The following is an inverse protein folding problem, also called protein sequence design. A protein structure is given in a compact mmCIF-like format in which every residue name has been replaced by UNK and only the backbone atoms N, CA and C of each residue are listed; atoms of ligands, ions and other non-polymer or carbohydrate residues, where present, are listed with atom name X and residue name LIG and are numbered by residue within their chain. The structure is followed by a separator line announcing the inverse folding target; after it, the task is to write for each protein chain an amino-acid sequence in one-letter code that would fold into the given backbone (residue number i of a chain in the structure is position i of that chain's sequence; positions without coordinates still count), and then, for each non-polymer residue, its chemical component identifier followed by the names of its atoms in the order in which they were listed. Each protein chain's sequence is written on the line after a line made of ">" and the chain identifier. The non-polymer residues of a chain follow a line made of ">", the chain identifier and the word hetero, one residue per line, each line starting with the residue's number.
data_IF_480488711399
#
_entry.id   IF_480488711399
#
_cell.length_a   1.000
_cell.length_b   1.000
_cell.length_c   1.000
_cell.angle_alpha   90.00
_cell.angle_beta   90.00
_cell.angle_gamma   90.00
#
_symmetry.space_group_name_H-M   'P 1'
#
loop_
_entity.id
_entity.type
_entity.pdbx_description
1 polymer ?
#
# COMPACT_ATOMS: atom_id res chain seq x y z
N UNK A 1 -57.04 74.12 42.11
CA UNK A 1 -56.00 73.75 41.06
C UNK A 1 -56.43 72.55 40.82
N UNK A 2 -56.28 72.66 39.38
CA UNK A 2 -56.49 71.96 38.73
C UNK A 2 -54.71 71.26 37.35
N UNK A 3 -54.73 70.07 37.84
CA UNK A 3 -52.96 69.78 36.95
C UNK A 3 -53.73 68.45 36.08
N UNK A 4 -53.60 69.18 34.71
CA UNK A 4 -53.98 68.37 33.55
C UNK A 4 -53.27 67.51 33.64
N UNK A 5 -53.36 66.05 33.45
CA UNK A 5 -51.81 64.99 32.93
C UNK A 5 -52.24 65.16 31.21
N UNK A 6 -51.32 65.03 30.20
CA UNK A 6 -50.84 65.10 29.48
C UNK A 6 -50.12 63.68 28.96
N UNK A 7 -51.41 62.56 28.31
CA UNK A 7 -50.69 61.44 27.80
C UNK A 7 -50.61 61.47 26.42
N UNK A 8 -48.92 61.34 25.84
CA UNK A 8 -48.29 61.24 25.47
C UNK A 8 -48.46 59.96 24.33
N UNK A 9 -49.66 59.83 23.36
CA UNK A 9 -49.16 58.25 22.76
C UNK A 9 -48.09 58.52 21.58
N UNK A 10 -47.35 57.10 22.04
CA UNK A 10 -46.47 56.91 21.02
C UNK A 10 -46.92 56.21 19.88
N UNK A 11 -46.60 56.56 18.87
CA UNK A 11 -46.98 56.18 17.68
C UNK A 11 -46.00 55.15 17.16
N UNK A 12 -46.40 53.65 17.54
CA UNK A 12 -45.22 53.15 16.85
C UNK A 12 -45.35 52.40 15.24
N UNK A 13 -44.42 53.42 14.73
CA UNK A 13 -44.13 52.76 13.06
C UNK A 13 -43.98 51.68 13.00
N UNK A 14 -45.01 50.89 12.63
CA UNK A 14 -44.76 49.94 12.12
C UNK A 14 -43.91 49.48 10.85
N UNK A 15 -42.83 49.06 11.09
CA UNK A 15 -41.89 48.83 9.67
C UNK A 15 -42.58 47.57 9.12
N UNK A 16 -43.59 47.89 8.12
CA UNK A 16 -43.94 46.98 6.85
C UNK A 16 -42.76 45.81 6.83
N UNK A 17 -42.91 44.66 7.17
CA UNK A 17 -41.86 43.68 6.45
C UNK A 17 -42.69 43.25 4.99
N UNK A 18 -41.83 43.36 4.29
CA UNK A 18 -42.08 42.89 3.03
C UNK A 18 -42.02 41.54 2.89
N UNK A 19 -43.19 40.84 2.72
CA UNK A 19 -42.95 39.49 2.96
C UNK A 19 -42.16 39.07 1.44
N UNK A 20 -41.31 37.95 1.42
CA UNK A 20 -41.14 37.27 0.12
C UNK A 20 -41.84 36.91 -0.98
N UNK A 21 -41.69 36.92 -2.23
CA UNK A 21 -41.89 36.58 -2.98
C UNK A 21 -42.08 35.24 -3.34
N UNK A 22 -42.76 34.20 -3.93
CA UNK A 22 -42.31 32.89 -4.35
C UNK A 22 -41.77 32.68 -5.48
N UNK A 23 -41.99 33.66 -6.97
CA UNK A 23 -41.25 34.25 -7.75
C UNK A 23 -38.93 34.57 -7.23
N UNK A 24 -39.60 35.21 -6.10
CA UNK A 24 -37.63 35.68 -5.80
C UNK A 24 -37.26 34.10 -4.61
N UNK A 25 -37.88 33.36 -4.19
CA UNK A 25 -37.60 32.32 -3.43
C UNK A 25 -36.83 31.05 -4.38
N UNK A 26 -37.75 30.82 -5.87
CA UNK A 26 -37.74 30.24 -6.73
C UNK A 26 -36.31 30.67 -7.67
N UNK A 27 -36.42 31.72 -7.96
CA UNK A 27 -35.18 32.14 -8.50
C UNK A 27 -33.51 31.58 -7.69
N UNK A 28 -33.80 32.40 -6.51
CA UNK A 28 -32.69 31.95 -5.59
C UNK A 28 -32.13 30.43 -5.66
N UNK A 29 -33.29 29.32 -5.87
CA UNK A 29 -32.95 28.05 -5.58
C UNK A 29 -32.83 27.72 -6.95
N UNK A 30 -33.26 28.19 -7.82
CA UNK A 30 -32.37 28.18 -9.60
C UNK A 30 -31.16 28.25 -9.54
N UNK A 31 -30.53 29.44 -9.16
CA UNK A 31 -28.90 29.72 -9.12
C UNK A 31 -28.47 28.86 -8.35
N UNK A 32 -29.05 28.62 -7.06
CA UNK A 32 -28.31 28.03 -5.92
C UNK A 32 -27.77 26.40 -6.80
N UNK A 33 -29.05 25.83 -7.31
CA UNK A 33 -28.74 24.66 -8.22
C UNK A 33 -27.91 24.36 -8.81
N UNK A 34 -28.15 25.45 -10.28
CA UNK A 34 -26.68 25.72 -10.68
C UNK A 34 -25.46 25.87 -10.87
N UNK A 35 -25.27 26.60 -9.36
CA UNK A 35 -23.82 26.56 -8.82
C UNK A 35 -23.45 25.18 -8.44
N UNK A 36 -24.58 24.68 -7.74
CA UNK A 36 -24.09 23.27 -6.80
C UNK A 36 -23.46 22.19 -7.67
N UNK A 37 -24.58 22.21 -8.96
CA UNK A 37 -24.66 21.41 -10.36
C UNK A 37 -23.27 21.47 -10.58
N UNK A 38 -22.54 22.45 -10.89
CA UNK A 38 -21.28 22.57 -11.60
C UNK A 38 -19.79 22.77 -10.47
N UNK A 39 -20.35 23.40 -8.93
CA UNK A 39 -19.29 22.59 -8.27
C UNK A 39 -18.71 21.79 -7.91
N UNK A 40 -19.75 20.64 -7.31
CA UNK A 40 -19.58 19.13 -6.89
C UNK A 40 -18.67 18.73 -7.63
N UNK A 41 -19.01 18.43 -8.96
CA UNK A 41 -18.03 17.99 -10.11
C UNK A 41 -16.88 18.38 -9.63
N UNK A 42 -16.70 19.64 -9.77
CA UNK A 42 -14.91 20.03 -9.95
C UNK A 42 -14.33 19.65 -8.34
N UNK A 43 -15.15 19.88 -7.64
CA UNK A 43 -14.69 19.32 -6.00
C UNK A 43 -13.73 17.60 -5.91
N UNK A 44 -14.88 16.94 -6.24
CA UNK A 44 -14.43 15.57 -6.58
C UNK A 44 -13.00 15.50 -7.59
N UNK A 45 -13.37 15.82 -8.76
CA UNK A 45 -12.01 16.45 -10.22
C UNK A 45 -10.67 16.46 -8.67
N UNK A 46 -10.86 17.85 -7.97
CA UNK A 46 -9.68 18.30 -7.81
C UNK A 46 -8.99 17.24 -6.05
N UNK A 47 -9.92 16.86 -5.25
CA UNK A 47 -9.82 16.23 -4.65
C UNK A 47 -8.97 14.63 -5.17
N UNK A 48 -9.47 14.27 -6.48
CA UNK A 48 -9.06 12.60 -7.07
C UNK A 48 -7.52 12.64 -7.03
N UNK A 49 -7.16 13.98 -7.80
CA UNK A 49 -5.59 14.93 -8.46
C UNK A 49 -4.94 15.41 -7.08
N UNK A 50 -5.46 15.63 -6.49
CA UNK A 50 -4.59 15.88 -4.77
C UNK A 50 -4.29 14.57 -4.40
N UNK A 51 -5.23 13.36 -4.00
CA UNK A 51 -4.90 12.42 -3.99
C UNK A 51 -3.58 11.46 -4.17
N UNK A 52 -3.93 11.51 -5.85
CA UNK A 52 -2.99 10.99 -6.08
C UNK A 52 -1.97 11.92 -6.82
N UNK A 53 -1.60 12.79 -6.17
CA UNK A 53 -0.13 13.69 -6.22
C UNK A 53 0.41 13.31 -4.96
N UNK A 54 -0.42 13.49 -3.86
CA UNK A 54 -0.23 13.16 -2.37
C UNK A 54 0.79 11.62 -2.39
N UNK A 55 0.20 10.63 -2.67
CA UNK A 55 0.39 9.21 -3.36
C UNK A 55 1.95 8.95 -3.79
N UNK A 56 2.09 10.05 -5.11
CA UNK A 56 3.45 9.80 -6.16
C UNK A 56 4.39 10.28 -5.14
N UNK A 57 4.35 11.77 -4.43
CA UNK A 57 4.84 12.81 -3.73
C UNK A 57 5.39 11.27 -2.22
N UNK A 58 4.81 10.53 -2.03
CA UNK A 58 4.97 9.50 -1.05
C UNK A 58 6.22 8.06 -1.29
N UNK A 59 5.81 7.93 -2.69
CA UNK A 59 6.44 7.08 -2.98
C UNK A 59 7.61 7.29 -3.39
N UNK A 60 7.84 8.83 -4.01
CA UNK A 60 9.13 9.06 -4.24
C UNK A 60 9.83 9.43 -2.55
N UNK A 61 9.37 9.77 -1.91
CA UNK A 61 9.65 10.01 -0.41
C UNK A 61 9.97 8.87 -0.04
N UNK A 62 10.05 7.53 0.02
CA UNK A 62 10.10 6.13 -0.07
C UNK A 62 11.64 5.79 -0.83
N UNK A 63 11.22 6.33 -2.29
CA UNK A 63 12.67 6.31 -3.16
C UNK A 63 13.89 6.47 -2.50
N UNK A 64 13.60 8.08 -1.95
CA UNK A 64 14.52 8.52 -1.87
C UNK A 64 15.43 8.12 -0.55
N UNK A 65 14.01 6.80 0.65
CA UNK A 65 14.72 6.28 2.13
C UNK A 65 15.43 5.49 1.80
N UNK A 66 15.40 4.41 0.57
CA UNK A 66 15.46 3.57 0.10
C UNK A 66 17.08 3.99 -0.30
N UNK A 67 17.53 4.83 -1.11
CA UNK A 67 18.89 5.12 -1.46
C UNK A 67 19.41 5.62 -0.69
N UNK A 68 19.11 6.28 0.46
CA UNK A 68 19.58 6.84 1.86
C UNK A 68 20.26 5.58 2.47
N UNK A 69 19.49 4.52 2.69
CA UNK A 69 19.63 3.34 3.44
C UNK A 69 20.39 2.50 2.86
N UNK A 70 20.61 3.01 1.24
CA UNK A 70 21.83 1.88 0.66
C UNK A 70 22.96 2.91 0.55
N UNK A 71 23.34 3.97 0.44
CA UNK A 71 23.98 4.73 0.57
C UNK A 71 25.42 4.56 1.77
N UNK A 72 23.92 4.67 2.68
CA UNK A 72 25.04 4.68 4.31
C UNK A 72 25.23 2.59 4.68
N UNK A 73 24.20 1.37 4.19
CA UNK A 73 24.57 0.24 4.38
C UNK A 73 25.31 -0.26 3.05
N UNK A 74 25.66 0.22 2.06
CA UNK A 74 26.25 -0.25 0.88
C UNK A 74 25.57 -1.19 -0.11
N UNK A 75 23.95 -1.59 0.27
CA UNK A 75 23.59 -2.16 -0.30
C UNK A 75 21.96 -1.81 -0.42
N UNK A 76 20.83 -2.80 -1.31
CA UNK A 76 19.49 -2.21 -0.66
C UNK A 76 18.92 -3.33 0.37
N UNK A 77 17.86 -2.72 1.05
CA UNK A 77 17.42 -3.52 1.69
C UNK A 77 16.88 -4.90 1.04
N UNK A 78 16.67 -6.22 1.92
CA UNK A 78 16.27 -6.83 0.89
C UNK A 78 14.46 -6.52 1.23
N UNK A 79 13.14 -7.48 0.81
CA UNK A 79 12.43 -7.77 0.47
C UNK A 79 11.80 -8.35 1.21
N UNK A 80 12.27 -9.38 1.87
CA UNK A 80 12.23 -10.15 2.45
C UNK A 80 12.08 -11.77 2.23
N UNK A 81 11.78 -11.60 1.33
CA UNK A 81 11.48 -12.87 0.01
C UNK A 81 12.39 -14.02 -0.06
N UNK A 82 13.33 -13.39 0.38
CA UNK A 82 14.68 -14.77 0.22
C UNK A 82 15.41 -14.77 1.52
N UNK A 83 15.38 -15.18 1.87
CA UNK A 83 16.74 -16.08 3.61
C UNK A 83 18.20 -16.12 3.16
N UNK A 84 18.36 -16.28 1.83
CA UNK A 84 19.91 -16.19 1.80
C UNK A 84 20.24 -14.58 1.20
N UNK A 85 19.29 -13.72 0.48
CA UNK A 85 19.45 -12.74 0.50
C UNK A 85 19.15 -11.51 1.78
N UNK A 86 18.62 -12.16 2.71
CA UNK A 86 18.30 -11.47 3.81
C UNK A 86 19.73 -11.81 4.82
N UNK A 87 20.17 -13.00 4.63
CA UNK A 87 21.14 -13.08 5.89
C UNK A 87 22.40 -12.21 5.57
N UNK A 88 23.12 -12.39 3.85
CA UNK A 88 23.74 -11.81 3.42
C UNK A 88 24.04 -10.15 3.84
N UNK A 89 22.79 -9.90 3.70
CA UNK A 89 22.30 -8.58 3.80
C UNK A 89 22.91 -7.95 5.45
N UNK A 90 22.10 -8.74 6.15
CA UNK A 90 22.50 -8.41 7.61
C UNK A 90 24.13 -8.38 8.30
N UNK A 91 24.77 -10.06 7.76
CA UNK A 91 25.99 -10.43 7.71
C UNK A 91 27.18 -8.76 7.36
N UNK A 92 26.60 -8.36 6.33
CA UNK A 92 27.02 -7.08 6.01
C UNK A 92 26.95 -5.66 6.99
N UNK A 93 25.56 -5.80 7.01
CA UNK A 93 24.92 -4.44 7.72
C UNK A 93 25.72 -4.26 8.83
N UNK A 94 25.41 -5.36 9.57
CA UNK A 94 25.67 -5.74 10.86
C UNK A 94 26.71 -6.99 11.16
N UNK A 95 27.73 -6.69 11.08
CA UNK A 95 29.29 -7.64 11.25
C UNK A 95 29.09 -8.33 12.48
N UNK A 96 28.96 -7.73 13.44
CA UNK A 96 28.72 -8.26 14.83
C UNK A 96 27.50 -8.51 15.72
N UNK A 97 26.56 -8.62 14.82
CA UNK A 97 25.32 -9.19 15.32
C UNK A 97 25.30 -10.23 15.53
N UNK A 98 24.34 -10.58 16.58
CA UNK A 98 24.28 -11.82 17.31
C UNK A 98 23.59 -12.16 16.95
N UNK A 99 23.87 -14.25 17.03
CA UNK A 99 23.04 -15.33 16.60
C UNK A 99 21.51 -15.10 16.86
N UNK A 100 21.47 -14.97 18.21
CA UNK A 100 19.80 -14.89 18.77
C UNK A 100 19.20 -13.93 17.94
N UNK A 101 20.06 -12.35 17.18
CA UNK A 101 18.77 -11.77 16.30
C UNK A 101 18.82 -12.21 15.35
N UNK A 102 19.61 -13.09 14.38
CA UNK A 102 19.14 -13.87 13.31
C UNK A 102 18.09 -14.81 13.51
N UNK A 103 17.62 -15.35 14.90
CA UNK A 103 16.89 -16.18 14.98
C UNK A 103 15.28 -15.85 14.94
N UNK A 104 15.52 -14.07 15.41
CA UNK A 104 14.14 -13.32 15.40
C UNK A 104 13.53 -12.87 13.95
N UNK A 105 14.34 -13.39 13.32
CA UNK A 105 13.79 -13.18 11.90
C UNK A 105 14.08 -14.26 10.32
N UNK A 106 14.58 -15.55 11.23
CA UNK A 106 14.61 -16.34 10.05
C UNK A 106 13.69 -17.20 9.89
N UNK A 107 13.15 -17.91 8.66
CA UNK A 107 12.09 -18.42 8.34
C UNK A 107 12.34 -19.75 9.02
N UNK A 108 13.67 -20.43 9.11
CA UNK A 108 13.46 -21.39 9.72
C UNK A 108 13.04 -21.75 11.29
N UNK A 109 12.43 -20.42 11.57
CA UNK A 109 11.80 -20.29 12.89
C UNK A 109 10.42 -20.61 13.14
N UNK A 110 10.28 -20.32 11.62
CA UNK A 110 8.43 -19.39 11.09
C UNK A 110 8.40 -18.52 11.56
N UNK A 111 9.54 -17.19 10.98
CA UNK A 111 9.15 -15.88 10.82
C UNK A 111 9.31 -15.77 9.42
N UNK A 112 8.33 -15.44 8.37
CA UNK A 112 8.60 -14.98 7.17
C UNK A 112 8.36 -13.39 7.13
N UNK A 113 9.13 -12.96 6.74
CA UNK A 113 8.64 -11.30 5.87
C UNK A 113 8.50 -11.29 4.63
N UNK A 114 7.56 -10.51 4.40
CA UNK A 114 6.32 -9.97 2.91
C UNK A 114 7.63 -8.95 2.28
N UNK A 115 7.41 -8.56 1.64
CA UNK A 115 7.60 -7.54 0.63
C UNK A 115 7.03 -6.19 1.25
N UNK A 116 6.08 -5.99 1.75
CA UNK A 116 5.02 -4.67 2.36
C UNK A 116 5.84 -4.62 3.58
N UNK A 117 6.25 -5.42 4.32
CA UNK A 117 6.39 -5.71 6.15
C UNK A 117 8.01 -5.55 5.84
N UNK A 118 8.46 -5.97 4.91
CA UNK A 118 10.30 -5.32 4.72
C UNK A 118 9.99 -4.14 4.67
N UNK A 119 9.51 -3.35 3.86
CA UNK A 119 9.94 -1.46 3.90
C UNK A 119 9.90 -1.05 4.92
N UNK A 120 8.89 -1.03 6.15
CA UNK A 120 9.02 -1.15 7.43
C UNK A 120 9.82 -1.28 8.37
N UNK A 121 10.15 -2.78 8.21
CA UNK A 121 11.25 -3.14 8.96
C UNK A 121 12.90 -2.27 8.80
N UNK A 122 13.01 -2.08 7.28
CA UNK A 122 14.22 -1.71 6.89
C UNK A 122 14.45 -0.06 7.28
N UNK A 123 13.05 0.72 6.54
CA UNK A 123 13.34 1.54 6.67
C UNK A 123 12.90 2.76 7.85
N UNK A 124 12.52 1.88 8.69
CA UNK A 124 12.12 2.84 10.49
C UNK A 124 13.54 2.59 11.09
N UNK A 125 14.47 1.94 10.85
CA UNK A 125 15.94 2.13 11.15
C UNK A 125 15.74 0.96 12.65
N UNK A 126 17.22 1.15 12.68
CA UNK A 126 17.88 -0.16 14.01
C UNK A 126 18.37 0.43 14.96
N UNK A 127 18.33 -0.48 15.89
CA UNK A 127 19.54 0.01 17.17
C UNK A 127 20.72 0.55 17.07
N UNK A 128 21.43 1.52 17.87
CA UNK A 128 23.05 1.56 17.76
C UNK A 128 23.50 0.46 18.11
N UNK A 129 22.87 -0.05 18.63
CA UNK A 129 23.78 -1.33 19.23
C UNK A 129 24.12 -2.19 18.40
N UNK A 130 25.65 -2.38 17.90
CA UNK A 130 26.31 -2.92 17.20
C UNK A 130 25.91 -4.84 17.51
N UNK A 131 25.53 -5.66 18.29
CA UNK A 131 25.10 -6.47 18.66
C UNK A 131 24.32 -7.28 18.53
N UNK A 132 22.68 -5.84 18.81
CA UNK A 132 21.64 -6.10 19.22
C UNK A 132 21.02 -5.23 18.25
N UNK A 133 20.82 -5.03 16.79
CA UNK A 133 20.38 -4.00 16.37
C UNK A 133 18.98 -4.36 16.27
N UNK A 134 18.59 -5.72 16.26
CA UNK A 134 16.96 -5.75 15.91
C UNK A 134 16.32 -5.63 17.65
N UNK A 135 16.94 -5.93 18.48
CA UNK A 135 16.28 -6.07 19.68
C UNK A 135 16.51 -4.93 20.31
N UNK A 136 17.70 -4.25 20.29
CA UNK A 136 18.58 -3.32 20.91
C UNK A 136 17.72 -1.82 21.52
N UNK A 137 18.14 -0.77 22.04
CA UNK A 137 17.18 0.09 22.56
C UNK A 137 17.27 1.17 20.72
N UNK A 138 16.06 1.10 20.84
CA UNK A 138 15.48 1.92 19.32
C UNK A 138 15.72 0.82 18.00
N UNK A 139 15.82 -0.40 18.56
CA UNK A 139 15.63 -1.46 17.54
C UNK A 139 14.01 -1.91 17.12
N UNK A 140 13.91 -2.27 15.46
CA UNK A 140 12.68 -3.02 15.00
C UNK A 140 11.81 -3.82 16.15
N UNK A 141 12.40 -4.60 16.73
CA UNK A 141 11.54 -5.27 17.98
C UNK A 141 11.73 -5.02 19.45
N UNK A 142 10.88 -4.95 20.19
CA UNK A 142 10.55 -4.88 21.39
C UNK A 142 10.57 -6.30 22.08
N UNK A 143 11.83 -6.53 23.16
CA UNK A 143 10.85 -8.05 24.45
C UNK A 143 10.43 -6.94 25.30
N UNK A 144 9.05 -7.26 25.56
CA UNK A 144 8.07 -6.90 26.28
C UNK A 144 8.14 -8.18 27.58
N UNK A 145 8.01 -9.10 27.52
CA UNK A 145 8.29 -9.90 28.61
C UNK A 145 9.56 -10.13 29.42
N UNK A 146 10.10 -10.97 30.13
CA UNK A 146 11.38 -11.68 30.83
C UNK A 146 12.33 -11.86 29.81
N UNK A 147 13.41 -12.10 30.17
CA UNK A 147 14.38 -12.80 29.48
C UNK A 147 14.40 -14.36 29.76
N UNK A 148 13.62 -15.21 30.70
CA UNK A 148 13.23 -16.63 30.76
C UNK A 148 11.82 -16.59 29.94
N UNK A 149 11.02 -15.64 30.01
CA UNK A 149 9.81 -15.71 28.69
C UNK A 149 9.73 -14.49 28.18
N UNK A 150 10.52 -14.20 26.73
CA UNK A 150 10.20 -13.46 25.94
C UNK A 150 8.95 -13.00 25.18
N UNK A 151 8.46 -11.97 25.09
CA UNK A 151 7.19 -11.49 24.22
C UNK A 151 8.12 -10.43 23.59
N UNK A 152 7.65 -10.80 22.11
CA UNK A 152 8.44 -9.93 21.49
C UNK A 152 7.02 -9.20 20.43
N UNK A 153 7.43 -7.65 20.13
CA UNK A 153 6.44 -6.85 19.78
C UNK A 153 6.96 -5.57 18.94
N UNK A 154 6.14 -5.36 17.74
CA UNK A 154 6.55 -4.39 17.25
C UNK A 154 7.32 -2.79 17.90
N UNK A 155 8.23 -2.31 17.98
CA UNK A 155 8.95 -1.11 18.24
C UNK A 155 8.38 0.29 17.37
N UNK A 156 7.80 1.32 17.52
CA UNK A 156 7.60 2.42 17.28
C UNK A 156 8.13 3.15 17.11
N UNK A 157 9.41 2.89 18.21
CA UNK A 157 9.63 4.03 19.27
C UNK A 157 11.14 4.22 18.25
N UNK A 158 11.71 3.61 17.13
CA UNK A 158 12.74 3.68 16.17
C UNK A 158 13.83 4.25 16.20
N UNK A 159 14.98 4.35 16.42
CA UNK A 159 16.11 5.38 16.15
C UNK A 159 16.92 4.62 15.14
N UNK A 160 18.10 5.67 14.53
CA UNK A 160 18.21 6.05 12.97
C UNK A 160 17.44 6.07 11.86
N UNK A 161 16.11 5.97 11.93
CA UNK A 161 14.97 6.01 10.98
C UNK A 161 15.49 6.76 9.34
N UNK A 162 15.48 5.96 8.30
CA UNK A 162 15.50 6.63 7.16
C UNK A 162 14.05 7.23 6.45
N UNK A 163 13.10 6.68 7.13
CA UNK A 163 11.54 7.53 6.91
C UNK A 163 10.61 7.25 8.11
N UNK A 164 10.39 7.99 8.08
CA UNK A 164 9.00 8.56 9.63
C UNK A 164 8.13 8.02 8.95
N UNK A 165 7.09 6.78 9.40
CA UNK A 165 5.97 6.19 9.49
C UNK A 165 5.40 6.55 10.24
N UNK A 166 4.11 7.35 9.22
CA UNK A 166 2.65 7.85 10.48
C UNK A 166 2.01 6.76 11.07
N UNK A 167 2.33 6.76 12.49
CA UNK A 167 1.86 5.77 13.45
C UNK A 167 0.50 5.05 13.34
N UNK A 168 -0.61 5.94 12.65
CA UNK A 168 -2.02 5.59 12.85
C UNK A 168 -2.35 5.16 10.89
N UNK A 169 -1.06 4.94 10.47
CA UNK A 169 -1.02 4.01 9.11
C UNK A 169 -0.08 2.80 8.96
N UNK A 170 -0.11 2.51 10.03
CA UNK A 170 0.81 1.24 10.44
C UNK A 170 -0.15 0.13 11.14
N UNK A 171 -0.41 -0.71 10.23
CA UNK A 171 -0.93 -1.84 10.69
C UNK A 171 -0.45 -2.87 10.38
N UNK A 172 -1.04 -4.09 11.02
CA UNK A 172 -0.75 -5.39 11.04
C UNK A 172 -1.64 -6.19 9.62
N UNK A 173 -1.34 -6.82 9.38
CA UNK A 173 -1.84 -7.82 8.31
C UNK A 173 -3.59 -8.22 8.81
N UNK A 174 -3.22 -8.77 9.95
CA UNK A 174 -4.64 -9.56 10.60
C UNK A 174 -5.60 -8.34 10.90
N UNK A 175 -5.29 -7.23 11.36
CA UNK A 175 -6.48 -6.36 11.43
C UNK A 175 -7.03 -6.13 10.39
N UNK A 176 -6.61 -5.99 9.18
CA UNK A 176 -7.17 -5.97 7.52
C UNK A 176 -8.07 -7.43 7.29
N UNK A 177 -8.11 -8.13 8.01
CA UNK A 177 -8.85 -9.45 7.14
C UNK A 177 -9.07 -10.46 8.17
N UNK A 178 -8.73 -10.16 9.35
CA UNK A 178 -9.45 -11.09 10.34
C UNK A 178 -8.79 -12.52 9.98
N UNK A 179 -7.76 -12.62 9.06
CA UNK A 179 -6.90 -13.93 8.98
C UNK A 179 -5.87 -13.26 9.66
N UNK A 180 -5.16 -14.61 10.14
CA UNK A 180 -3.81 -15.09 10.40
C UNK A 180 -2.57 -14.79 9.48
N UNK A 181 -1.35 -13.90 9.38
CA UNK A 181 -0.49 -13.92 8.76
C UNK A 181 0.04 -15.15 8.88
N UNK A 182 0.69 -16.14 7.98
CA UNK A 182 1.47 -17.22 8.10
C UNK A 182 2.49 -16.85 8.92
N UNK A 183 3.38 -15.40 8.74
CA UNK A 183 4.73 -14.94 8.90
C UNK A 183 4.70 -14.94 10.37
N UNK A 184 4.08 -14.64 11.54
CA UNK A 184 3.97 -14.31 12.58
C UNK A 184 3.42 -15.39 13.88
N UNK A 185 2.72 -16.43 12.86
CA UNK A 185 2.54 -17.59 14.08
C UNK A 185 3.11 -18.25 15.13
N UNK A 186 4.36 -18.45 15.04
CA UNK A 186 5.20 -19.17 15.22
C UNK A 186 6.77 -19.09 16.39
N UNK A 187 5.98 -17.85 16.94
CA UNK A 187 7.68 -17.98 17.80
C UNK A 187 7.05 -17.67 18.72
N UNK A 188 7.20 -18.34 19.78
CA UNK A 188 7.27 -18.91 21.13
C UNK A 188 6.97 -17.51 21.71
N UNK A 189 6.08 -17.28 22.45
CA UNK A 189 6.06 -15.82 22.79
C UNK A 189 6.02 -14.44 22.16
N UNK A 190 5.28 -14.95 20.85
CA UNK A 190 5.18 -13.64 19.96
C UNK A 190 3.99 -13.90 19.33
N UNK A 191 2.91 -13.20 20.02
CA UNK A 191 1.72 -12.43 19.41
C UNK A 191 2.13 -12.14 18.05
N UNK A 192 1.36 -12.23 16.67
CA UNK A 192 0.84 -11.67 15.85
C UNK A 192 1.68 -9.78 15.28
N UNK A 193 2.55 -9.24 16.34
CA UNK A 193 2.28 -7.79 16.44
C UNK A 193 3.85 -7.53 15.99
N UNK A 194 4.83 -8.47 14.98
CA UNK A 194 6.02 -8.10 14.60
C UNK A 194 6.62 -7.05 13.31
N UNK A 195 5.58 -7.67 12.72
CA UNK A 195 5.85 -6.45 11.14
C UNK A 195 4.39 -6.31 10.97
N UNK A 196 4.49 -4.74 11.01
CA UNK A 196 3.81 -4.14 10.54
C UNK A 196 3.91 -3.61 8.55
N UNK A 197 2.99 -3.79 8.42
CA UNK A 197 2.70 -2.86 6.63
C UNK A 197 2.43 -1.50 7.04
N UNK A 198 3.11 -0.11 5.65
CA UNK A 198 2.53 1.42 5.78
C UNK A 198 1.12 1.27 4.33
N UNK A 199 -0.06 1.58 5.15
CA UNK A 199 -1.10 1.41 4.37
C UNK A 199 -1.00 2.70 3.62
N UNK A 200 -1.14 2.72 2.23
CA UNK A 200 -1.64 4.19 1.15
C UNK A 200 -2.93 5.13 1.33
N UNK A 201 -2.49 6.01 1.24
CA UNK A 201 -3.03 7.12 1.51
C UNK A 201 -4.61 6.70 0.72
N UNK A 202 -4.64 6.13 -0.53
CA UNK A 202 -5.71 5.93 -1.36
C UNK A 202 -6.46 4.72 -0.92
N UNK A 203 -7.30 4.76 0.25
CA UNK A 203 -8.52 4.05 0.71
C UNK A 203 -9.42 5.01 0.12
N UNK A 204 -9.91 3.92 -0.87
CA UNK A 204 -11.66 4.12 -0.81
C UNK A 204 -12.81 4.15 0.55
N UNK A 205 -13.77 5.36 0.97
CA UNK A 205 -14.20 4.90 1.73
C UNK A 205 -14.90 3.74 2.37
N UNK A 206 -14.02 2.96 3.13
CA UNK A 206 -14.90 1.74 3.79
C UNK A 206 -13.73 0.25 2.87
N UNK A 207 -13.08 0.71 2.41
CA UNK A 207 -12.03 -0.36 1.70
C UNK A 207 -11.42 -0.62 2.33
N UNK A 208 -10.24 -1.61 2.56
CA UNK A 208 -9.42 -2.39 3.35
C UNK A 208 -8.19 -1.46 2.63
N UNK A 209 -7.46 -0.91 3.03
CA UNK A 209 -6.40 -0.25 2.11
C UNK A 209 -5.42 -1.33 2.39
N UNK A 210 -4.86 -1.29 0.93
CA UNK A 210 -3.49 -1.74 0.48
C UNK A 210 -2.03 -1.14 0.91
N UNK A 211 -1.22 -1.93 1.56
CA UNK A 211 0.04 -1.08 1.54
C UNK A 211 0.93 -1.02 0.77
N UNK A 212 1.57 -0.16 0.65
CA UNK A 212 3.35 0.16 -0.28
C UNK A 212 3.73 -1.40 0.07
N UNK A 213 4.11 -1.76 -1.23
CA UNK A 213 5.14 -2.87 -1.59
C UNK A 213 6.30 -2.70 -2.41
N UNK A 214 7.29 -3.07 -1.39
CA UNK A 214 8.65 -3.23 -2.05
C UNK A 214 9.45 -4.65 -2.90
N UNK A 215 10.00 -4.28 -3.64
CA UNK A 215 10.53 -5.51 -4.33
C UNK A 215 12.15 -5.32 -4.64
N UNK A 216 12.78 -6.00 -4.26
CA UNK A 216 14.35 -5.92 -4.86
C UNK A 216 14.40 -7.00 -5.86
N UNK A 217 15.69 -6.09 -6.95
CA UNK A 217 15.76 -6.55 -7.86
C UNK A 217 16.40 -8.15 -7.74
N UNK A 218 17.19 -8.33 -6.89
CA UNK A 218 18.04 -9.85 -6.54
C UNK A 218 16.43 -10.71 -6.23
N UNK A 219 15.08 -10.42 -5.85
CA UNK A 219 14.53 -11.34 -5.43
C UNK A 219 12.98 -11.47 -6.66
N UNK A 220 13.33 -10.70 -7.70
CA UNK A 220 11.97 -10.78 -8.75
C UNK A 220 11.65 -12.04 -9.12
N UNK A 221 12.41 -12.90 -9.44
CA UNK A 221 12.33 -13.86 -10.32
C UNK A 221 12.46 -15.17 -8.64
N UNK A 222 12.39 -14.84 -7.69
CA UNK A 222 12.61 -16.15 -6.71
C UNK A 222 11.18 -16.78 -6.14
N UNK A 223 11.97 -18.11 -6.54
CA UNK A 223 10.94 -19.16 -6.47
C UNK A 223 10.37 -19.88 -4.96
N UNK A 224 9.16 -19.10 -4.67
CA UNK A 224 8.79 -19.44 -3.32
C UNK A 224 8.15 -21.12 -3.12
N UNK A 225 7.64 -21.97 -4.52
CA UNK A 225 7.20 -23.09 -4.96
C UNK A 225 8.37 -23.80 -5.20
N UNK A 226 7.66 -25.12 -5.80
CA UNK A 226 8.62 -26.12 -5.73
C UNK A 226 9.01 -25.90 -7.42
N UNK A 227 10.02 -27.15 -8.14
CA UNK A 227 10.32 -26.85 -9.36
C UNK A 227 8.88 -27.29 -10.27
N UNK A 228 8.03 -28.05 -9.95
CA UNK A 228 6.84 -28.88 -10.69
C UNK A 228 5.86 -27.52 -10.29
N UNK A 229 5.70 -26.87 -9.37
CA UNK A 229 4.66 -25.80 -9.27
C UNK A 229 5.54 -24.26 -8.78
N UNK A 230 6.22 -23.70 -9.64
CA UNK A 230 7.03 -22.29 -9.25
C UNK A 230 6.04 -21.49 -8.59
N UNK A 231 6.58 -20.63 -7.62
CA UNK A 231 5.23 -19.41 -7.28
C UNK A 231 6.27 -18.56 -7.26
N UNK A 232 6.76 -17.51 -8.25
CA UNK A 232 7.30 -16.49 -8.11
C UNK A 232 7.39 -15.55 -7.30
N UNK A 233 7.92 -14.49 -6.76
CA UNK A 233 7.73 -13.60 -5.92
C UNK A 233 6.65 -13.01 -6.05
N UNK A 234 5.79 -12.38 -4.91
CA UNK A 234 4.62 -11.42 -5.16
C UNK A 234 4.52 -11.28 -3.46
N UNK A 235 3.67 -10.05 -3.71
CA UNK A 235 2.80 -9.97 -2.39
C UNK A 235 1.31 -10.15 -2.67
N UNK A 236 0.81 -10.31 -1.26
CA UNK A 236 -0.52 -11.10 -1.72
C UNK A 236 -1.08 -10.86 -0.21
N UNK A 237 -1.86 -10.36 0.56
CA UNK A 237 -2.25 -10.25 1.58
C UNK A 237 -3.60 -11.29 1.75
N UNK A 238 -3.30 -12.12 2.73
CA UNK A 238 -3.50 -13.32 3.06
C UNK A 238 -4.98 -13.31 2.90
N UNK A 239 -6.09 -13.10 2.84
CA UNK A 239 -7.24 -12.88 2.37
C UNK A 239 -7.59 -12.59 0.81
N UNK A 240 -7.07 -12.96 -0.03
CA UNK A 240 -7.05 -12.81 -1.28
C UNK A 240 -7.96 -14.47 -1.81
N UNK A 241 -9.28 -14.39 -1.08
CA UNK A 241 -10.37 -15.63 -1.75
C UNK A 241 -10.35 -15.73 -3.52
N UNK A 242 -10.03 -16.58 -4.05
CA UNK A 242 -9.38 -16.78 -5.61
C UNK A 242 -10.36 -15.88 -6.49
N UNK A 243 -9.71 -15.17 -7.08
CA UNK A 243 -10.56 -13.97 -8.23
C UNK A 243 -11.94 -14.42 -8.88
N UNK A 244 -11.83 -15.90 -8.74
CA UNK A 244 -13.57 -16.66 -9.46
C UNK A 244 -14.48 -16.63 -8.63
N UNK A 245 -14.28 -15.97 -7.59
CA UNK A 245 -15.43 -15.99 -6.99
C UNK A 245 -16.59 -14.33 -7.57
N UNK A 246 -17.55 -14.47 -8.23
CA UNK A 246 -18.17 -13.46 -8.26
C UNK A 246 -19.14 -12.75 -7.21
N UNK A 247 -18.86 -13.42 -5.78
CA UNK A 247 -19.85 -13.09 -4.52
C UNK A 247 -18.76 -11.82 -3.23
N UNK A 248 -17.85 -11.51 -3.22
CA UNK A 248 -17.13 -10.90 -2.44
C UNK A 248 -16.55 -9.42 -3.28
N UNK A 249 -17.65 -8.64 -3.49
CA UNK A 249 -17.11 -7.45 -3.38
C UNK A 249 -15.88 -6.29 -2.97
N UNK A 250 -15.46 -6.73 -1.52
CA UNK A 250 -14.72 -6.12 -0.84
C UNK A 250 -14.04 -6.88 -0.47
N UNK A 251 -13.24 -8.37 -1.21
CA UNK A 251 -12.19 -9.25 -0.54
C UNK A 251 -11.07 -9.30 -1.07
N UNK A 252 -11.32 -8.67 -2.51
CA UNK A 252 -10.39 -9.19 -3.64
C UNK A 252 -9.15 -7.81 -3.99
N UNK A 253 -8.38 -7.80 -3.10
CA UNK A 253 -7.16 -6.68 -3.80
C UNK A 253 -5.71 -7.09 -4.59
N UNK A 254 -6.46 -8.36 -4.92
CA UNK A 254 -5.55 -8.63 -5.58
C UNK A 254 -3.82 -8.93 -5.38
N UNK A 255 -3.13 -9.50 -6.48
CA UNK A 255 -1.74 -10.35 -6.10
C UNK A 255 -0.54 -9.07 -6.62
N UNK A 256 0.08 -8.49 -6.10
CA UNK A 256 1.34 -7.53 -6.84
C UNK A 256 2.57 -8.47 -7.16
N UNK A 257 3.01 -8.30 -8.05
CA UNK A 257 4.20 -8.74 -8.91
C UNK A 257 4.92 -7.43 -8.98
N UNK A 258 6.65 -7.99 -9.21
CA UNK A 258 7.63 -6.65 -10.20
C UNK A 258 7.01 -6.85 -11.57
N UNK A 259 7.08 -5.45 -12.08
CA UNK A 259 6.49 -4.98 -13.11
C UNK A 259 7.34 -5.37 -14.18
N UNK A 260 7.25 -5.87 -15.48
CA UNK A 260 7.98 -6.06 -16.70
C UNK A 260 7.83 -4.77 -17.54
N UNK A 261 9.13 -4.44 -18.04
CA UNK A 261 9.86 -3.31 -19.16
C UNK A 261 8.86 -3.97 -20.21
N UNK A 262 9.31 -5.44 -20.59
CA UNK A 262 8.66 -6.01 -21.67
C UNK A 262 9.21 -7.70 -21.07
N UNK A 263 8.43 -8.01 -22.17
CA UNK A 263 8.87 -9.78 -22.66
C UNK A 263 9.45 -10.11 -23.71
N UNK A 264 10.73 -10.75 -23.96
CA UNK A 264 11.41 -10.86 -25.08
C UNK A 264 10.59 -12.25 -25.69
N UNK A 265 10.77 -11.88 -27.26
CA UNK A 265 10.39 -13.50 -28.38
C UNK A 265 11.06 -14.49 -27.63
N UNK A 266 11.49 -15.12 -26.85
CA UNK A 266 12.38 -16.06 -26.28
C UNK A 266 11.31 -16.61 -24.87
N UNK A 267 10.51 -15.98 -24.22
CA UNK A 267 9.91 -15.47 -23.29
C UNK A 267 10.81 -15.07 -22.05
N UNK A 268 11.33 -14.56 -22.20
CA UNK A 268 12.81 -14.26 -21.16
C UNK A 268 11.67 -12.84 -20.41
N UNK A 269 11.75 -12.90 -18.95
CA UNK A 269 11.40 -11.35 -18.48
C UNK A 269 12.51 -10.87 -18.29
N UNK A 270 12.01 -9.37 -18.71
CA UNK A 270 12.68 -8.02 -18.73
C UNK A 270 12.23 -7.04 -17.65
N UNK A 271 12.61 -6.82 -16.82
CA UNK A 271 12.15 -6.18 -15.45
C UNK A 271 11.95 -4.50 -15.25
N UNK A 272 11.31 -4.03 -14.61
CA UNK A 272 11.46 -2.52 -14.63
C UNK A 272 12.76 -2.52 -14.05
N UNK A 273 13.47 -1.08 -13.26
CA UNK A 273 14.21 -1.02 -12.83
C UNK A 273 15.19 -2.72 -12.34
N UNK A 274 15.41 -3.34 -13.33
CA UNK A 274 16.23 -4.53 -13.66
C UNK A 274 17.47 -4.58 -12.53
N UNK A 275 17.83 -3.53 -11.70
CA UNK A 275 19.21 -3.58 -10.89
C UNK A 275 18.96 -2.97 -9.59
N UNK A 276 17.52 -2.30 -9.67
CA UNK A 276 17.30 -1.61 -8.13
C UNK A 276 16.43 -2.15 -7.44
N UNK A 277 15.56 -1.45 -7.58
CA UNK A 277 13.96 -2.14 -6.88
C UNK A 277 12.85 -1.35 -7.28
N UNK A 278 11.80 -1.80 -7.18
CA UNK A 278 10.05 -1.33 -7.31
C UNK A 278 9.68 -1.28 -6.29
N UNK A 279 8.87 0.27 -5.81
CA UNK A 279 7.60 0.24 -5.05
C UNK A 279 6.23 0.53 -5.59
N UNK A 280 5.64 -0.45 -5.36
CA UNK A 280 4.19 -0.71 -5.79
C UNK A 280 2.88 -0.27 -4.57
N UNK A 281 1.80 0.57 -5.35
CA UNK A 281 1.01 1.04 -4.11
C UNK A 281 -0.22 0.38 -5.10
N UNK A 282 -1.48 0.07 -4.51
CA UNK A 282 -2.82 0.23 -5.31
C UNK A 282 -2.96 2.02 -5.61
N UNK A 283 -3.57 2.16 -6.66
CA UNK A 283 -4.18 2.85 -6.83
C UNK A 283 -5.36 3.49 -6.11
N UNK A 284 -6.12 4.16 -6.88
CA UNK A 284 -7.46 4.76 -6.06
C UNK A 284 -8.35 3.95 -5.74
N UNK A 285 -8.50 2.88 -6.36
CA UNK A 285 -9.27 1.81 -6.27
C UNK A 285 -9.30 0.83 -5.39
N UNK A 286 -7.88 1.12 -4.65
CA UNK A 286 -7.05 -0.03 -3.71
C UNK A 286 -7.42 -1.37 -4.00
N UNK A 287 -7.02 -1.85 -5.19
CA UNK A 287 -6.52 -2.83 -5.81
C UNK A 287 -5.42 -3.24 -6.23
N UNK A 288 -4.42 -4.25 -6.41
CA UNK A 288 -3.07 -4.37 -7.21
C UNK A 288 -3.38 -5.20 -8.32
N UNK A 289 -4.86 -5.86 -8.83
CA UNK A 289 -5.05 -5.76 -9.75
C UNK A 289 -4.74 -7.56 -10.64
N UNK A 290 -3.57 -8.06 -9.70
CA UNK A 290 -2.85 -9.33 -10.51
C UNK A 290 -4.13 -10.59 -9.53
N UNK A 291 -3.80 -11.54 -10.75
CA UNK A 291 -4.65 -12.88 -10.37
C UNK A 291 -3.42 -13.84 -9.40
N UNK A 292 -4.39 -14.27 -8.68
CA UNK A 292 -3.35 -15.73 -7.68
C UNK A 292 -3.29 -17.02 -8.67
N UNK A 293 -2.26 -17.57 -8.34
CA UNK A 293 -2.07 -19.04 -8.49
C UNK A 293 -2.50 -19.74 -9.75
N UNK A 294 -3.67 -19.96 -8.78
CA UNK A 294 -4.30 -20.99 -9.15
C UNK A 294 -4.78 -21.43 -11.05
N UNK A 295 -5.18 -19.47 -11.86
CA UNK A 295 -5.42 -19.38 -12.81
C UNK A 295 -4.32 -19.07 -13.40
N UNK A 296 -2.82 -19.53 -13.03
CA UNK A 296 -1.64 -18.88 -13.69
C UNK A 296 -1.36 -17.57 -12.77
N UNK A 297 -0.30 -17.23 -12.97
CA UNK A 297 0.86 -15.99 -12.36
C UNK A 297 0.42 -15.15 -13.24
N UNK A 298 0.38 -13.69 -12.85
CA UNK A 298 -0.07 -12.72 -13.69
C UNK A 298 0.73 -11.10 -13.82
N UNK A 299 1.26 -10.86 -14.53
CA UNK A 299 2.31 -9.69 -14.36
C UNK A 299 2.07 -8.84 -15.64
N UNK A 300 2.28 -7.61 -15.52
CA UNK A 300 1.97 -6.30 -15.90
C UNK A 300 2.84 -5.88 -16.23
N UNK A 301 2.90 -4.60 -17.68
CA UNK A 301 4.03 -3.63 -17.88
C UNK A 301 2.91 -2.70 -18.10
N UNK A 302 4.66 -1.19 -17.76
CA UNK A 302 3.74 -0.21 -17.82
C UNK A 302 3.21 0.12 -19.07
N UNK A 303 3.02 -0.75 -20.30
CA UNK A 303 1.92 -0.09 -21.36
C UNK A 303 0.71 -1.03 -21.22
N UNK A 304 0.37 -1.49 -19.92
CA UNK A 304 -1.11 -2.14 -19.82
C UNK A 304 -1.92 -3.78 -20.21
N UNK A 305 -0.28 -4.24 -20.55
CA UNK A 305 -0.40 -5.19 -21.27
C UNK A 305 0.01 -6.15 -20.06
N UNK A 306 -0.88 -7.63 -20.30
CA UNK A 306 -0.79 -9.00 -19.29
C UNK A 306 -0.39 -9.71 -19.81
N UNK A 307 0.60 -10.48 -18.81
CA UNK A 307 1.13 -11.86 -19.37
C UNK A 307 0.72 -13.02 -18.21
N UNK A 308 0.47 -14.54 -18.58
CA UNK A 308 0.10 -14.80 -17.52
C UNK A 308 1.45 -16.25 -18.09
N UNK A 309 2.09 -16.47 -16.94
CA UNK A 309 2.75 -17.86 -16.30
C UNK A 309 2.26 -19.29 -16.72
N UNK A 310 2.37 -19.93 -17.19
CA UNK A 310 1.19 -21.30 -17.47
C UNK A 310 2.38 -22.70 -16.76
N UNK A 311 3.32 -22.33 -16.35
CA UNK A 311 4.23 -23.19 -15.65
C UNK A 311 5.43 -23.72 -16.77
N UNK A 312 5.58 -23.11 -17.34
CA UNK A 312 6.82 -23.12 -18.99
C UNK A 312 7.20 -21.96 -19.40
N UNK A 313 5.85 -21.35 -19.82
CA UNK A 313 6.37 -20.23 -20.76
C UNK A 313 5.75 -19.08 -20.62
N UNK A 314 6.29 -18.00 -20.29
CA UNK A 314 5.12 -16.25 -20.69
C UNK A 314 4.27 -16.29 -21.74
N UNK A 315 2.88 -16.15 -21.62
CA UNK A 315 1.96 -16.09 -22.70
C UNK A 315 1.24 -14.58 -22.50
N UNK A 316 1.19 -14.02 -23.48
CA UNK A 316 0.64 -12.34 -23.37
C UNK A 316 -0.73 -12.73 -23.46
N UNK A 317 -1.57 -12.38 -22.66
CA UNK A 317 -3.00 -13.23 -22.48
C UNK A 317 -3.70 -12.66 -23.56
N UNK A 318 -4.66 -13.49 -23.97
CA UNK A 318 -4.94 -12.69 -25.69
C UNK A 318 -6.35 -11.78 -25.14
N UNK A 319 -7.08 -11.56 -24.02
CA UNK A 319 -7.42 -10.34 -23.34
C UNK A 319 -6.60 -9.21 -23.37
N UNK A 320 -5.97 -8.86 -23.10
CA UNK A 320 -4.88 -7.75 -23.26
C UNK A 320 -5.04 -6.54 -23.90
N UNK A 321 -5.80 -6.98 -24.93
CA UNK A 321 -6.57 -5.29 -25.91
C UNK A 321 -7.25 -4.65 -24.53
N UNK A 322 -8.04 -5.30 -23.31
CA UNK A 322 -8.18 -4.91 -22.40
C UNK A 322 -6.95 -4.08 -21.07
N UNK A 323 -6.34 -3.32 -21.36
CA UNK A 323 -5.35 -2.55 -20.30
C UNK A 323 -5.48 -3.03 -19.32
N UNK A 324 -4.39 -3.68 -18.46
CA UNK A 324 -4.51 -3.73 -16.86
C UNK A 324 -5.15 -4.74 -16.42
N UNK A 325 -5.88 -5.55 -16.82
CA UNK A 325 -6.71 -6.34 -15.94
C UNK A 325 -8.01 -6.95 -16.52
N UNK A 326 -8.57 -7.61 -15.83
CA UNK A 326 -10.07 -8.75 -16.09
C UNK A 326 -11.08 -8.24 -17.02
N UNK A 327 -11.41 -8.63 -17.63
CA UNK A 327 -12.76 -8.43 -18.37
C UNK A 327 -13.90 -8.24 -18.29
N UNK A 328 -14.74 -7.16 -18.42
CA UNK A 328 -15.92 -6.58 -17.86
C UNK A 328 -16.75 -7.56 -17.78
N UNK A 329 -16.92 -8.14 -18.94
CA UNK A 329 -17.89 -9.66 -19.59
C UNK A 329 -17.84 -10.59 -18.18
N UNK A 330 -16.75 -10.79 -17.22
CA UNK A 330 -17.21 -11.59 -16.15
C UNK A 330 -17.36 -11.34 -14.44
N UNK A 331 -18.12 -9.93 -15.22
CA UNK A 331 -18.57 -9.41 -13.54
C UNK A 331 -17.42 -9.02 -12.66
N UNK A 332 -16.06 -8.84 -12.89
CA UNK A 332 -15.05 -8.01 -12.39
C UNK A 332 -14.96 -7.17 -13.01
N UNK A 333 -14.53 -6.27 -11.53
CA UNK A 333 -13.95 -4.89 -11.94
C UNK A 333 -12.86 -4.75 -13.22
N UNK A 334 -13.23 -3.91 -14.08
CA UNK A 334 -12.45 -3.31 -15.17
C UNK A 334 -10.88 -2.91 -14.33
N UNK A 335 -10.25 -3.35 -15.30
CA UNK A 335 -8.69 -2.50 -14.70
C UNK A 335 -8.40 -2.37 -13.57
N UNK A 336 -8.18 -2.85 -12.30
CA UNK A 336 -7.64 -2.82 -11.17
C UNK A 336 -6.20 -2.11 -10.83
N UNK A 337 -5.34 -2.95 -11.71
CA UNK A 337 -3.88 -2.43 -12.18
C UNK A 337 -3.65 -0.96 -12.37
N UNK A 338 -4.78 -0.27 -13.35
CA UNK A 338 -4.95 0.67 -14.12
C UNK A 338 -3.97 2.50 -13.39
N UNK A 339 -4.86 2.03 -12.50
CA UNK A 339 -4.25 3.52 -11.23
C UNK A 339 -3.27 2.83 -10.00
N UNK A 340 -2.61 1.47 -10.42
CA UNK A 340 -1.16 1.56 -9.20
C UNK A 340 -0.34 2.70 -9.79
N UNK A 341 0.40 3.02 -8.87
CA UNK A 341 1.61 3.74 -8.71
C UNK A 341 2.83 3.45 -8.53
N UNK A 342 4.20 3.82 -8.92
CA UNK A 342 5.26 2.77 -8.53
C UNK A 342 6.44 4.15 -8.30
N UNK A 343 7.45 4.16 -8.26
CA UNK A 343 8.86 4.45 -8.50
C UNK A 343 9.31 4.82 -9.89
N UNK A 344 8.88 4.02 -10.65
CA UNK A 344 9.42 3.91 -11.98
C UNK A 344 8.63 4.41 -13.25
N UNK A 345 7.11 5.28 -12.62
CA UNK A 345 6.28 5.50 -13.49
C UNK A 345 6.58 6.88 -13.58
N UNK A 346 7.78 7.68 -13.36
CA UNK A 346 7.67 9.48 -13.59
C UNK A 346 6.73 9.95 -13.31
N UNK A 347 5.90 9.69 -12.07
CA UNK A 347 4.46 10.49 -11.44
C UNK A 347 3.68 10.33 -12.41
N UNK A 348 3.62 9.42 -12.78
CA UNK A 348 2.23 8.88 -13.48
C UNK A 348 1.68 7.33 -12.82
N UNK A 349 0.33 7.13 -13.43
CA UNK A 349 0.15 5.74 -12.82
C UNK A 349 0.48 5.09 -14.11
N UNK A 350 0.22 3.50 -13.94
CA UNK A 350 0.55 2.57 -14.59
C UNK A 350 -0.11 2.82 -15.97
N UNK A 351 -1.54 3.73 -15.79
CA UNK A 351 -2.85 3.57 -17.26
C UNK A 351 -2.26 4.62 -18.07
N UNK A 352 -1.41 6.10 -17.38
CA UNK A 352 -1.52 7.14 -17.85
C UNK A 352 0.34 6.67 -19.23
N UNK A 353 1.36 5.62 -18.66
CA UNK A 353 1.65 5.24 -19.89
C UNK A 353 1.71 4.71 -20.91
N UNK A 354 -0.31 3.93 -21.11
CA UNK A 354 -0.40 3.49 -21.96
C UNK A 354 -0.65 4.30 -22.79
N UNK A 355 -0.98 5.61 -22.90
CA UNK A 355 -1.89 6.26 -24.20
C UNK A 355 -0.39 6.58 -25.44
#
# INVERSE_FOLDING_TARGET
>A
MNRSISTWKQTRAGTLRRGFTLVELLVVIAIIGVLVGLTVPAVFGVRNAFERSAVKFEVQALNDAIENYRSKNGDYPPDGSSWPVMERHFRKAFPNMLNSEYSLINPANGVQMDPAEALVFFLGGFSSDAQRPITGKGGPIVNKGTLAAPVYRYNGSRDNSYFEFASARLTLIEDLSGAISNDETVFAGATNDLFPVFMSRNNAPGAAGTPYVYFDSRTYLFNKGTASAPLFNCYQPSNIIAVNTVSAPRGNLGAVRPHLASVSTTGSFVFENSKTFQIITAGGDGRYGGRLVALGQQWFTLGGKSFTYNGTTMALDAASTNKFGLNENNGLVAFPAYDNASNFTEFKSLGDGAQ
#
